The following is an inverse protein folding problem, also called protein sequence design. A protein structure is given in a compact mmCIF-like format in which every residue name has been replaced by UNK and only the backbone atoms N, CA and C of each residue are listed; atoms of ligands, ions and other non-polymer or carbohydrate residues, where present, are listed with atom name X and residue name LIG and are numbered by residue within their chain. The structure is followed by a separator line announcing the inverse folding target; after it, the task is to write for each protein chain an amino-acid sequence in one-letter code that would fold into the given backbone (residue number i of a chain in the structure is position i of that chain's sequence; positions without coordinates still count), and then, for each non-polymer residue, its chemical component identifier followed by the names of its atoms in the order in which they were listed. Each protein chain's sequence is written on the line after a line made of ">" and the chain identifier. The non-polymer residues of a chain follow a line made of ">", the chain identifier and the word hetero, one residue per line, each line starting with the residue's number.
data_IF_886530298689
#
_entry.id   IF_886530298689
#
_cell.length_a   1.000
_cell.length_b   1.000
_cell.length_c   1.000
_cell.angle_alpha   90.00
_cell.angle_beta   90.00
_cell.angle_gamma   90.00
#
_symmetry.space_group_name_H-M   'P 1'
#
loop_
_entity.id
_entity.type
_entity.pdbx_description
1 polymer ?
#
# COMPACT_ATOMS: atom_id res chain seq x y z
N UNK A 1 2.32 -23.24 0.60
CA UNK A 1 3.58 -22.59 1.25
C UNK A 1 3.41 -21.59 -0.13
N UNK A 2 3.31 -20.51 0.35
CA UNK A 2 3.21 -18.64 -0.47
C UNK A 2 5.18 -18.99 -0.66
N UNK A 3 5.53 -18.91 -1.65
CA UNK A 3 6.58 -18.60 -2.53
C UNK A 3 6.77 -17.32 -3.25
N UNK A 4 5.61 -16.42 -3.96
CA UNK A 4 5.65 -15.39 -4.15
C UNK A 4 4.38 -14.58 -3.37
N UNK A 5 4.67 -13.13 -3.42
CA UNK A 5 4.23 -11.97 -3.05
C UNK A 5 3.80 -10.61 -4.23
N UNK A 6 2.43 -10.21 -4.58
CA UNK A 6 2.94 -9.14 -5.20
C UNK A 6 2.20 -7.84 -4.54
N UNK A 7 2.66 -6.75 -4.42
CA UNK A 7 2.88 -5.98 -3.72
C UNK A 7 2.48 -4.54 -4.33
N UNK A 8 1.17 -3.51 -4.18
CA UNK A 8 0.70 -2.77 -4.28
C UNK A 8 0.73 -2.03 -2.78
N UNK A 9 0.89 -1.21 -3.01
CA UNK A 9 0.67 0.20 -1.88
C UNK A 9 -0.90 1.01 -2.00
N UNK A 10 -1.23 1.28 -1.41
CA UNK A 10 -3.08 1.93 -1.92
C UNK A 10 -4.00 1.17 -2.01
N UNK A 11 -4.73 1.43 -3.38
CA UNK A 11 -5.35 0.51 -4.27
C UNK A 11 -4.70 -0.48 -4.86
N UNK A 12 -5.02 -1.67 -4.67
CA UNK A 12 -4.06 -2.83 -5.62
C UNK A 12 -4.64 -3.20 -6.67
N UNK A 13 -6.66 -3.09 -6.81
CA UNK A 13 -7.28 -4.00 -7.28
C UNK A 13 -6.97 -3.68 -8.99
N UNK A 14 -6.74 -2.62 -9.61
CA UNK A 14 -6.18 -2.77 -10.93
C UNK A 14 -5.03 -2.69 -11.32
N UNK A 15 -4.12 -2.74 -10.04
CA UNK A 15 -2.88 -3.25 -10.73
C UNK A 15 -2.47 -4.61 -10.19
N UNK A 16 -2.60 -5.36 -9.56
CA UNK A 16 -2.56 -6.17 -9.08
C UNK A 16 -3.22 -7.28 -10.20
N UNK A 17 -4.16 -7.02 -10.74
CA UNK A 17 -5.31 -7.59 -11.42
C UNK A 17 -4.44 -8.56 -12.50
N UNK A 18 -4.75 -9.96 -12.41
CA UNK A 18 -4.10 -11.34 -13.33
C UNK A 18 -2.37 -11.15 -13.07
N UNK A 19 -2.25 -10.65 -12.25
CA UNK A 19 -0.63 -11.01 -11.51
C UNK A 19 -0.81 -11.98 -11.04
N UNK A 20 -0.16 -13.09 -11.37
CA UNK A 20 0.57 -14.78 -11.04
C UNK A 20 1.61 -14.41 -9.72
N UNK A 21 0.59 -14.56 -8.66
CA UNK A 21 1.31 -14.60 -7.66
C UNK A 21 0.77 -15.29 -6.11
N UNK A 22 1.34 -16.38 -5.15
CA UNK A 22 0.70 -17.28 -4.40
C UNK A 22 -0.26 -15.72 -3.73
N UNK A 23 0.50 -14.53 -3.40
CA UNK A 23 -0.33 -14.21 -2.06
C UNK A 23 -0.18 -12.53 -2.84
N UNK A 24 -1.21 -11.48 -2.56
CA UNK A 24 -1.50 -9.83 -2.60
C UNK A 24 -1.12 -9.64 -1.34
N UNK A 25 -0.20 -8.23 -1.25
CA UNK A 25 -0.16 -7.79 -0.15
C UNK A 25 -0.44 -5.99 -0.65
N UNK A 26 -1.64 -5.15 0.28
CA UNK A 26 -2.30 -4.00 -0.60
C UNK A 26 -2.79 -3.75 0.45
N UNK A 27 -3.24 -2.49 0.23
CA UNK A 27 -3.86 -1.91 0.98
C UNK A 27 -5.54 -1.82 1.09
N UNK A 28 -5.81 -1.40 -0.29
CA UNK A 28 -7.56 -1.83 -0.37
C UNK A 28 -7.55 -2.80 -1.79
N UNK A 29 -9.00 -3.26 -1.88
CA UNK A 29 -8.88 -3.94 -3.10
C UNK A 29 -10.86 -4.06 -3.12
N UNK A 30 -11.40 -3.56 -4.41
CA UNK A 30 -13.07 -3.95 -4.13
C UNK A 30 -13.22 -5.47 -3.95
N UNK A 31 -14.41 -5.76 -3.31
CA UNK A 31 -14.63 -7.26 -2.62
C UNK A 31 -15.23 -7.98 -3.78
N UNK A 32 -15.24 -7.12 -5.20
CA UNK A 32 -14.71 -8.29 -6.93
C UNK A 32 -13.51 -8.80 -7.03
N UNK A 33 -12.85 -7.96 -7.05
CA UNK A 33 -11.45 -8.06 -6.86
C UNK A 33 -10.68 -9.32 -5.84
N UNK A 34 -10.89 -9.29 -4.88
CA UNK A 34 -10.83 -10.28 -3.61
C UNK A 34 -11.16 -11.29 -4.21
N UNK A 35 -12.48 -11.23 -4.38
CA UNK A 35 -13.34 -12.69 -4.86
C UNK A 35 -12.47 -13.69 -6.20
N UNK A 36 -11.69 -12.72 -7.34
CA UNK A 36 -11.55 -13.15 -8.43
C UNK A 36 -9.79 -13.81 -7.65
N UNK A 37 -9.40 -13.02 -7.27
CA UNK A 37 -8.32 -13.53 -6.68
C UNK A 37 -8.45 -14.83 -5.80
N UNK A 38 -9.42 -14.80 -5.32
CA UNK A 38 -9.09 -16.28 -4.03
C UNK A 38 -9.83 -17.47 -5.13
N UNK A 39 -10.64 -17.41 -5.84
CA UNK A 39 -10.49 -17.93 -6.69
C UNK A 39 -9.74 -18.69 -7.55
N UNK A 40 -8.45 -17.99 -7.85
CA UNK A 40 -7.83 -18.22 -9.06
C UNK A 40 -6.44 -18.66 -7.98
N UNK A 41 -6.82 -19.27 -6.66
CA UNK A 41 -5.58 -19.32 -5.63
C UNK A 41 -5.04 -18.40 -4.95
N UNK A 42 -5.34 -17.23 -5.21
CA UNK A 42 -4.34 -16.06 -4.71
C UNK A 42 -5.20 -15.97 -3.12
N UNK A 43 -4.10 -15.90 -2.16
CA UNK A 43 -4.21 -14.89 -0.77
C UNK A 43 -4.20 -13.97 -1.17
N UNK A 44 -5.10 -12.92 -0.12
CA UNK A 44 -5.38 -11.55 -0.15
C UNK A 44 -5.09 -10.94 1.39
N UNK A 45 -4.09 -10.20 1.65
CA UNK A 45 -3.96 -9.28 3.23
C UNK A 45 -3.94 -8.16 2.04
N UNK A 46 -5.29 -7.34 3.27
CA UNK A 46 -6.00 -5.84 2.92
C UNK A 46 -5.28 -5.29 4.50
N UNK A 47 -4.50 -4.41 4.27
CA UNK A 47 -4.20 -3.49 5.48
C UNK A 47 -4.06 -1.78 5.56
N UNK A 48 -5.40 -1.93 4.85
CA UNK A 48 -6.42 0.10 4.74
C UNK A 48 -5.23 0.77 3.77
N UNK A 49 -5.72 1.58 2.81
CA UNK A 49 -4.94 2.30 1.90
C UNK A 49 -3.53 3.01 2.28
N UNK A 50 -4.16 4.11 3.44
CA UNK A 50 -2.91 4.97 3.85
C UNK A 50 -1.95 4.26 4.79
N UNK A 51 -2.17 2.75 5.41
CA UNK A 51 -1.33 2.60 6.39
C UNK A 51 -0.19 1.52 5.08
N UNK A 52 -0.49 1.71 4.49
CA UNK A 52 0.55 0.86 3.19
C UNK A 52 1.29 1.97 2.70
N UNK A 53 0.89 3.27 3.03
CA UNK A 53 1.69 4.52 2.05
C UNK A 53 2.42 5.14 3.03
N UNK A 54 2.04 5.02 4.13
CA UNK A 54 2.56 6.15 5.52
C UNK A 54 4.05 5.67 5.75
N UNK A 55 4.53 4.32 5.35
CA UNK A 55 6.10 4.15 5.65
C UNK A 55 7.07 4.69 4.67
N UNK A 56 6.34 5.23 3.78
CA UNK A 56 7.59 5.43 2.86
C UNK A 56 7.73 7.20 2.83
N UNK A 57 6.83 7.55 3.81
CA UNK A 57 6.95 8.99 4.10
C UNK A 57 8.43 9.73 4.83
N UNK A 58 8.53 9.03 5.50
CA UNK A 58 10.27 9.43 5.87
C UNK A 58 10.89 8.93 5.38
N UNK A 59 11.48 8.25 4.22
CA UNK A 59 11.99 8.52 3.20
C UNK A 59 11.83 9.27 1.93
N UNK A 60 10.81 9.26 1.58
CA UNK A 60 10.31 10.48 0.57
C UNK A 60 10.63 12.15 1.17
N UNK A 61 10.46 12.40 2.07
CA UNK A 61 10.92 13.53 2.92
C UNK A 61 12.43 13.51 3.16
N UNK A 62 13.56 12.60 3.17
CA UNK A 62 14.51 12.83 3.02
C UNK A 62 14.92 13.32 1.80
N UNK A 63 14.51 12.28 0.60
CA UNK A 63 14.65 12.33 -0.80
C UNK A 63 14.85 13.69 -1.09
N UNK A 64 13.31 14.22 -0.31
CA UNK A 64 12.78 15.98 -1.07
C UNK A 64 13.37 16.89 -0.82
N UNK A 65 13.59 16.88 0.62
CA UNK A 65 14.94 17.72 1.07
C UNK A 65 15.65 17.55 0.80
N UNK A 66 16.99 16.66 0.11
CA UNK A 66 17.85 16.67 -0.08
C UNK A 66 17.73 17.35 -2.25
N UNK A 67 16.59 16.72 -2.52
CA UNK A 67 16.22 17.27 -4.25
C UNK A 67 16.35 19.13 -3.72
N UNK A 68 15.06 19.73 -2.71
CA UNK A 68 14.98 21.06 -2.79
C UNK A 68 16.50 21.83 -1.75
N UNK A 69 17.24 21.21 -1.26
CA UNK A 69 18.28 21.76 -0.76
C UNK A 69 17.74 22.67 0.79
N UNK A 70 18.02 24.23 0.24
CA UNK A 70 17.76 24.89 1.46
C UNK A 70 16.84 25.99 1.46
N UNK A 71 16.17 25.86 -0.03
CA UNK A 71 15.16 26.55 -0.81
C UNK A 71 13.49 26.36 0.50
N UNK A 72 13.69 24.90 1.07
CA UNK A 72 12.58 24.30 1.64
C UNK A 72 12.85 23.63 2.74
N UNK A 73 11.61 23.92 3.81
CA UNK A 73 11.35 22.94 4.78
C UNK A 73 10.56 21.81 4.72
N UNK A 74 10.93 20.60 4.24
CA UNK A 74 10.52 19.69 4.19
C UNK A 74 10.08 18.39 5.58
N UNK A 75 8.85 18.48 6.07
CA UNK A 75 8.01 17.88 7.45
C UNK A 75 7.22 16.84 6.92
N UNK A 76 6.84 15.43 7.29
CA UNK A 76 6.13 14.70 7.55
C UNK A 76 5.24 15.01 8.89
N UNK A 77 3.53 15.19 8.27
CA UNK A 77 2.66 15.20 9.69
C UNK A 77 2.57 14.80 10.66
N UNK A 78 2.55 15.33 11.74
CA UNK A 78 2.89 13.97 12.97
C UNK A 78 0.93 13.96 13.06
N UNK A 79 0.35 14.59 12.60
CA UNK A 79 -1.75 14.39 13.16
C UNK A 79 -1.90 13.28 12.04
N UNK A 80 -1.56 13.14 11.02
CA UNK A 80 -1.69 11.97 10.20
C UNK A 80 -1.87 10.74 10.52
N UNK A 81 -2.83 10.22 10.79
CA UNK A 81 -3.77 8.75 10.73
C UNK A 81 -4.49 8.23 9.92
N UNK A 82 -4.84 6.97 10.28
CA UNK A 82 -6.08 5.92 9.77
C UNK A 82 -6.92 6.65 9.75
N UNK A 83 -7.86 7.29 8.81
CA UNK A 83 -9.39 7.37 9.51
C UNK A 83 -10.31 6.26 10.13
N UNK A 84 -10.27 5.42 9.53
CA UNK A 84 -10.86 4.41 9.99
C UNK A 84 -10.75 3.16 11.09
N UNK A 85 -11.49 2.95 12.12
CA UNK A 85 -10.83 2.79 13.65
C UNK A 85 -11.90 0.88 13.65
N UNK A 86 -11.16 -0.12 14.18
CA UNK A 86 -12.07 -1.15 14.53
C UNK A 86 -12.34 -0.84 15.63
N UNK A 87 -13.88 -1.40 15.48
CA UNK A 87 -15.28 -1.23 15.99
C UNK A 87 -14.54 -1.58 17.61
#
# INVERSE_FOLDING_TARGET
>A
MIRSVAICAGAGGSVLSGVEADAYLTGEMRHHDVLDAKARGTSVILCEHTNTERGYLRIFRAKLARFLGRDAEVRVSRTDREPLDFA
#
